data_IF_502237462300
#
_entry.id   IF_502237462300
#
_cell.length_a   1.000
_cell.length_b   1.000
_cell.length_c   1.000
_cell.angle_alpha   90.00
_cell.angle_beta   90.00
_cell.angle_gamma   90.00
#
_symmetry.space_group_name_H-M   'P 1'
#
loop_
_entity.id
_entity.type
_entity.pdbx_description
1 polymer ?
#
# COMPACT_ATOMS: atom_id res chain seq x y z
N UNK A 1 -53.53 55.91 12.30
CA UNK A 1 -54.69 55.15 11.97
C UNK A 1 -53.73 53.60 12.15
N UNK A 2 -53.68 52.58 12.62
CA UNK A 2 -53.44 51.11 11.86
C UNK A 2 -52.19 50.73 12.50
N UNK A 3 -51.77 50.38 13.56
CA UNK A 3 -51.44 49.53 14.40
C UNK A 3 -51.24 48.01 13.62
N UNK A 4 -50.23 47.34 13.89
CA UNK A 4 -50.16 45.97 14.80
C UNK A 4 -48.48 45.75 15.23
N UNK A 5 -47.85 45.79 16.02
CA UNK A 5 -48.00 44.40 17.15
C UNK A 5 -46.55 43.66 16.73
N UNK A 6 -46.11 43.23 17.78
CA UNK A 6 -45.29 42.27 18.44
C UNK A 6 -44.87 40.98 17.61
N UNK A 7 -43.38 40.80 17.63
CA UNK A 7 -43.13 39.24 18.54
C UNK A 7 -41.92 39.61 18.85
N UNK A 8 -41.70 39.54 20.24
CA UNK A 8 -40.49 39.52 20.86
C UNK A 8 -40.19 37.70 21.58
N UNK A 9 -39.01 37.12 20.68
CA UNK A 9 -38.50 35.91 21.12
C UNK A 9 -36.99 36.27 21.47
N UNK A 10 -37.10 36.53 22.64
CA UNK A 10 -35.62 36.34 24.07
C UNK A 10 -35.42 35.05 24.39
N UNK A 11 -34.45 34.54 23.37
CA UNK A 11 -34.05 33.13 24.33
C UNK A 11 -32.66 33.14 24.71
N UNK A 12 -32.58 33.64 26.35
CA UNK A 12 -31.41 33.44 26.89
C UNK A 12 -30.83 32.52 27.35
N UNK A 13 -29.90 32.18 27.69
CA UNK A 13 -28.83 31.58 28.23
C UNK A 13 -29.24 30.29 29.09
N UNK A 14 -28.49 28.86 29.08
CA UNK A 14 -27.68 28.59 29.98
C UNK A 14 -26.41 27.87 29.69
N UNK A 15 -25.41 28.86 30.18
CA UNK A 15 -24.14 28.15 30.45
C UNK A 15 -24.00 26.90 31.72
N UNK A 16 -23.81 26.24 31.32
CA UNK A 16 -23.15 25.46 32.04
C UNK A 16 -22.11 25.41 32.43
N UNK A 17 -21.72 26.57 33.47
CA UNK A 17 -20.44 26.23 34.70
C UNK A 17 -21.07 25.85 35.80
N UNK A 18 -20.55 24.32 35.73
CA UNK A 18 -20.58 23.81 36.80
C UNK A 18 -19.17 23.92 37.76
N UNK A 19 -18.68 24.83 38.61
CA UNK A 19 -17.83 24.99 39.72
C UNK A 19 -19.10 24.91 40.47
N UNK A 20 -19.07 24.12 42.05
CA UNK A 20 -18.64 24.12 43.02
C UNK A 20 -19.17 23.18 44.30
N UNK A 21 -18.12 22.22 44.61
CA UNK A 21 -17.61 22.09 46.04
C UNK A 21 -17.25 21.03 46.70
N UNK A 22 -16.29 21.35 47.36
CA UNK A 22 -15.53 20.24 47.96
C UNK A 22 -16.02 20.16 49.50
N UNK A 23 -15.78 18.78 49.28
CA UNK A 23 -15.97 17.64 50.40
C UNK A 23 -14.05 17.21 50.47
N UNK A 24 -13.31 17.68 52.02
CA UNK A 24 -12.48 17.04 52.01
C UNK A 24 -12.69 15.55 52.14
N UNK A 25 -12.01 14.50 51.51
CA UNK A 25 -11.55 13.14 51.95
C UNK A 25 -10.11 13.02 51.43
N UNK A 26 -9.56 12.99 52.70
CA UNK A 26 -7.68 12.45 52.07
C UNK A 26 -7.84 10.86 51.86
N UNK A 27 -7.61 10.41 50.65
CA UNK A 27 -7.71 9.25 50.09
C UNK A 27 -6.53 9.46 49.21
N UNK A 28 -4.97 9.21 50.28
CA UNK A 28 -3.58 8.56 49.27
C UNK A 28 -3.39 8.83 47.86
N UNK A 29 -2.65 9.66 47.20
CA UNK A 29 -2.19 10.36 46.48
C UNK A 29 -1.39 8.90 45.97
N UNK A 30 -2.24 7.88 45.53
CA UNK A 30 -1.12 6.94 44.53
C UNK A 30 -1.29 7.71 43.28
N UNK A 31 -0.43 8.63 42.96
CA UNK A 31 0.19 9.26 41.46
C UNK A 31 0.08 7.71 40.45
N UNK A 32 -1.01 7.34 40.05
CA UNK A 32 -1.01 6.43 38.95
C UNK A 32 -0.85 7.82 37.58
N UNK A 33 0.28 7.83 37.02
CA UNK A 33 0.67 7.85 35.58
C UNK A 33 -0.24 7.58 34.89
N UNK A 34 -1.45 7.97 34.68
CA UNK A 34 -2.07 7.00 33.65
C UNK A 34 -1.52 7.66 32.15
N UNK A 35 -0.26 7.64 31.66
CA UNK A 35 -0.25 8.08 30.79
C UNK A 35 -1.49 7.69 29.54
N UNK A 36 -2.42 8.62 29.17
CA UNK A 36 -3.16 8.46 28.09
C UNK A 36 -2.48 7.95 26.76
N UNK A 37 -2.93 6.73 26.55
CA UNK A 37 -2.33 6.74 24.91
C UNK A 37 -2.91 7.77 23.91
N UNK A 38 -1.87 8.12 23.52
CA UNK A 38 -2.25 8.99 22.19
C UNK A 38 -3.22 8.13 21.27
N UNK A 39 -4.31 8.59 20.75
CA UNK A 39 -5.44 8.08 20.04
C UNK A 39 -5.49 8.61 18.41
N UNK A 40 -5.31 8.38 17.61
CA UNK A 40 -5.55 8.53 16.25
C UNK A 40 -6.65 8.08 15.31
N UNK A 41 -7.26 8.50 14.74
CA UNK A 41 -7.93 7.85 13.69
C UNK A 41 -7.12 7.51 12.27
N UNK A 42 -7.49 6.76 11.66
CA UNK A 42 -6.60 6.03 10.75
C UNK A 42 -6.55 7.40 9.35
N UNK A 43 -7.37 7.90 9.12
CA UNK A 43 -7.25 9.39 8.33
C UNK A 43 -6.22 10.75 8.69
N UNK A 44 -6.57 10.56 10.38
CA UNK A 44 -5.34 11.57 11.14
C UNK A 44 -4.15 10.92 11.42
N UNK A 45 -3.84 10.46 11.27
CA UNK A 45 -2.53 9.16 11.12
C UNK A 45 -1.98 9.54 9.99
N UNK A 46 -2.48 9.30 8.81
CA UNK A 46 -1.97 9.32 7.44
C UNK A 46 -1.74 11.22 7.09
N UNK A 47 -3.17 11.94 7.41
CA UNK A 47 -3.14 13.29 7.15
C UNK A 47 -1.78 13.52 8.00
N UNK A 48 -1.34 13.57 9.18
CA UNK A 48 -0.25 14.51 10.05
C UNK A 48 0.68 15.24 9.30
N UNK A 49 0.56 16.30 9.08
CA UNK A 49 1.34 17.28 8.64
C UNK A 49 2.95 17.51 7.99
N UNK A 50 3.68 16.44 8.68
CA UNK A 50 4.79 16.79 8.82
C UNK A 50 5.91 15.82 8.07
N UNK A 51 5.32 14.45 8.16
CA UNK A 51 6.23 13.45 8.09
C UNK A 51 5.34 12.88 7.18
N UNK A 52 6.56 12.12 6.32
CA UNK A 52 6.09 10.74 5.07
C UNK A 52 6.02 9.73 6.41
N UNK A 53 4.71 9.17 6.30
CA UNK A 53 4.44 7.43 6.51
C UNK A 53 5.05 6.21 5.85
N UNK A 54 5.25 5.66 6.22
CA UNK A 54 5.76 4.16 5.64
C UNK A 54 5.05 3.39 6.24
N UNK A 55 4.39 2.35 5.47
CA UNK A 55 4.20 1.23 5.72
C UNK A 55 4.65 -0.08 4.84
N UNK A 56 4.34 -1.02 5.75
CA UNK A 56 5.04 -2.48 5.44
C UNK A 56 3.95 -3.51 4.94
N UNK A 57 3.56 -3.58 3.48
CA UNK A 57 2.16 -4.51 3.30
C UNK A 57 3.21 -6.17 3.78
N UNK A 58 2.77 -6.93 4.50
CA UNK A 58 3.30 -8.46 4.64
C UNK A 58 1.76 -9.27 4.09
N UNK A 59 2.14 -10.13 3.46
CA UNK A 59 1.30 -10.80 2.95
C UNK A 59 1.99 -13.07 2.77
N UNK A 60 1.91 -13.23 4.23
CA UNK A 60 2.51 -14.61 4.69
C UNK A 60 1.31 -15.02 5.05
N UNK A 61 1.50 -16.53 5.01
CA UNK A 61 0.40 -17.33 6.22
C UNK A 61 1.24 -17.64 7.32
N UNK A 62 1.37 -16.64 8.23
CA UNK A 62 1.96 -16.68 9.24
C UNK A 62 1.01 -16.58 10.46
N UNK A 63 1.61 -17.66 11.36
CA UNK A 63 0.67 -16.88 13.08
C UNK A 63 1.69 -15.98 13.66
N UNK A 64 2.76 -15.94 13.23
CA UNK A 64 3.77 -15.26 14.31
C UNK A 64 4.63 -14.20 13.25
N UNK A 65 4.67 -12.68 13.30
CA UNK A 65 5.78 -12.06 12.68
C UNK A 65 7.08 -12.21 13.28
N UNK A 66 8.12 -12.39 12.65
CA UNK A 66 9.40 -12.16 13.05
C UNK A 66 9.96 -11.33 12.41
N UNK A 67 11.37 -11.10 12.85
CA UNK A 67 12.89 -10.55 12.20
C UNK A 67 12.94 -10.81 10.80
N UNK A 68 12.52 -12.25 10.08
CA UNK A 68 12.87 -13.34 9.02
C UNK A 68 11.82 -12.91 8.14
N UNK A 69 10.46 -11.98 8.63
CA UNK A 69 9.42 -11.86 7.49
C UNK A 69 9.73 -10.69 6.41
N UNK A 70 8.60 -11.69 5.33
CA UNK A 70 9.72 -11.25 4.02
C UNK A 70 8.40 -9.81 3.80
N UNK A 71 8.47 -8.32 3.27
CA UNK A 71 8.29 -7.44 3.01
C UNK A 71 7.75 -7.77 0.96
N UNK A 72 6.05 -7.68 1.04
CA UNK A 72 5.96 -7.90 -0.24
C UNK A 72 5.64 -6.09 -0.75
N UNK A 73 5.12 -4.91 -0.23
CA UNK A 73 4.88 -4.07 -0.70
C UNK A 73 5.62 -3.22 0.26
N UNK A 74 5.89 -2.07 -0.37
CA UNK A 74 6.47 -0.73 0.52
C UNK A 74 5.56 0.45 0.04
N UNK A 75 4.41 0.76 1.08
CA UNK A 75 4.22 2.40 0.69
C UNK A 75 4.64 3.61 1.49
N UNK A 76 5.07 4.32 1.39
CA UNK A 76 5.13 5.92 1.35
C UNK A 76 3.73 6.66 1.28
N UNK A 77 3.59 6.99 1.92
CA UNK A 77 2.28 8.09 1.66
C UNK A 77 3.18 9.61 2.40
N UNK A 78 2.61 10.40 1.39
CA UNK A 78 3.06 11.90 1.90
C UNK A 78 1.92 12.81 0.86
N UNK A 79 1.91 13.75 1.53
CA UNK A 79 0.60 14.75 0.85
C UNK A 79 -0.03 14.19 0.67
N UNK A 80 -1.16 13.86 1.12
CA UNK A 80 -2.68 13.00 0.63
C UNK A 80 -2.02 11.87 -0.83
N UNK A 81 -1.28 11.75 -1.27
CA UNK A 81 -0.36 10.95 -2.00
C UNK A 81 0.49 9.39 -1.31
N UNK A 82 0.41 8.40 -2.26
CA UNK A 82 1.20 7.29 -2.04
C UNK A 82 2.54 6.67 -3.25
N UNK A 83 3.28 6.61 -2.94
CA UNK A 83 3.97 5.99 -3.84
C UNK A 83 4.28 4.36 -3.69
N UNK A 84 4.64 3.33 -4.01
CA UNK A 84 4.60 1.93 -3.76
C UNK A 84 5.89 1.39 -4.62
N UNK A 85 6.41 0.70 -3.66
CA UNK A 85 7.73 0.47 -3.67
C UNK A 85 7.78 -1.38 -3.47
N UNK A 86 8.55 -2.44 -4.05
CA UNK A 86 8.65 -3.32 -4.14
C UNK A 86 9.46 -3.83 -2.43
N UNK A 87 8.92 -4.68 -1.69
CA UNK A 87 9.75 -5.75 -0.78
C UNK A 87 10.68 -5.92 -1.03
N UNK A 88 11.41 -6.45 -1.81
CA UNK A 88 12.81 -7.19 -2.01
C UNK A 88 13.97 -5.91 -1.63
N UNK A 89 13.32 -4.92 -1.63
CA UNK A 89 14.53 -3.87 -1.58
C UNK A 89 15.29 -3.89 -0.57
N UNK A 90 14.72 -4.26 0.65
CA UNK A 90 15.35 -4.40 1.95
C UNK A 90 14.80 -5.78 2.63
N UNK A 91 14.85 -6.60 1.55
CA UNK A 91 14.87 -8.18 2.19
C UNK A 91 13.67 -8.65 2.98
N UNK A 92 13.92 -8.19 4.40
CA UNK A 92 13.04 -8.50 5.51
C UNK A 92 12.37 -7.37 6.53
N UNK A 93 11.51 -7.55 7.24
CA UNK A 93 11.26 -6.57 8.71
C UNK A 93 12.32 -6.54 9.57
N UNK A 94 13.56 -7.31 9.61
CA UNK A 94 14.56 -7.47 10.19
C UNK A 94 16.19 -6.39 10.42
N UNK A 95 15.88 -6.18 8.60
CA UNK A 95 16.68 -5.51 8.14
C UNK A 95 16.35 -3.72 7.92
N UNK A 96 14.65 -3.77 7.76
CA UNK A 96 14.33 -2.39 7.71
C UNK A 96 14.14 -2.11 9.14
N UNK A 97 14.49 -2.98 10.11
CA UNK A 97 14.52 -2.18 11.54
C UNK A 97 16.03 -1.43 12.28
N UNK A 98 17.00 -1.95 11.41
CA UNK A 98 18.03 -1.51 11.33
C UNK A 98 18.53 0.24 10.90
N UNK A 99 17.21 0.57 10.05
CA UNK A 99 17.61 1.78 9.14
C UNK A 99 16.42 2.82 10.01
N UNK A 100 16.86 4.40 10.16
CA UNK A 100 15.79 4.77 10.47
C UNK A 100 14.71 5.22 9.23
N UNK A 101 13.21 6.17 9.63
CA UNK A 101 13.07 6.67 8.66
C UNK A 101 13.21 7.27 7.27
N UNK A 102 14.19 8.46 7.84
CA UNK A 102 14.84 9.37 7.03
C UNK A 102 16.07 8.79 6.03
N UNK A 103 16.33 7.11 6.51
CA UNK A 103 17.61 6.57 5.70
C UNK A 103 16.78 5.79 4.46
N UNK A 104 15.54 4.84 5.06
CA UNK A 104 14.62 4.32 4.30
C UNK A 104 14.08 5.39 3.20
N UNK A 105 13.55 6.93 3.39
CA UNK A 105 12.86 7.52 2.32
C UNK A 105 14.14 8.01 1.21
N UNK A 106 14.98 8.38 1.91
CA UNK A 106 16.47 8.89 0.69
C UNK A 106 16.98 7.89 0.14
N UNK A 107 16.53 6.81 0.30
CA UNK A 107 17.39 5.81 -0.70
C UNK A 107 16.11 4.95 -1.51
N UNK A 108 15.12 4.86 -0.96
CA UNK A 108 14.09 3.84 -1.37
C UNK A 108 13.87 4.41 -2.82
N UNK A 109 13.87 5.04 -3.28
CA UNK A 109 13.32 5.86 -5.27
C UNK A 109 14.73 5.47 -5.74
N UNK A 110 15.44 5.57 -5.33
CA UNK A 110 17.16 5.25 -5.86
C UNK A 110 17.18 3.44 -6.12
N UNK A 111 17.15 2.92 -4.88
CA UNK A 111 16.97 1.47 -4.95
C UNK A 111 16.01 0.64 -5.52
N UNK A 112 14.97 1.22 -5.97
CA UNK A 112 13.82 1.00 -6.81
C UNK A 112 13.97 0.90 -8.07
N UNK A 113 15.04 1.89 -8.60
CA UNK A 113 15.42 2.04 -9.98
C UNK A 113 16.50 1.01 -10.68
N UNK A 114 17.27 1.25 -9.40
CA UNK A 114 18.19 -0.10 -9.65
C UNK A 114 17.64 -1.47 -9.40
N UNK A 115 16.58 -1.79 -8.83
CA UNK A 115 16.06 -2.92 -8.73
C UNK A 115 15.14 -3.12 -10.07
N UNK A 116 14.24 -2.11 -10.79
CA UNK A 116 14.01 -1.89 -11.87
C UNK A 116 15.12 -2.80 -13.00
N UNK A 117 16.09 -1.89 -13.11
CA UNK A 117 17.35 -2.05 -13.99
C UNK A 117 17.35 -4.05 -13.73
N UNK A 118 17.61 -4.26 -12.46
CA UNK A 118 18.63 -5.31 -12.33
C UNK A 118 17.60 -6.17 -12.87
N UNK A 119 16.37 -6.41 -12.46
CA UNK A 119 14.99 -7.47 -13.36
C UNK A 119 14.78 -7.38 -14.93
N UNK A 120 14.82 -6.01 -15.47
CA UNK A 120 15.40 -5.65 -17.18
C UNK A 120 16.18 -6.35 -17.60
N UNK A 121 17.85 -6.30 -17.21
CA UNK A 121 19.07 -7.03 -17.20
C UNK A 121 18.86 -8.56 -17.24
N UNK A 122 18.39 -9.27 -15.91
CA UNK A 122 18.35 -10.80 -15.94
C UNK A 122 17.37 -11.06 -16.93
N UNK A 123 16.31 -10.45 -17.28
CA UNK A 123 15.07 -10.43 -18.62
C UNK A 123 15.77 -10.61 -19.74
N UNK A 124 16.66 -9.54 -20.07
CA UNK A 124 17.29 -9.67 -21.38
C UNK A 124 18.16 -11.15 -21.39
N UNK A 125 18.49 -11.11 -20.34
CA UNK A 125 19.00 -12.50 -20.25
C UNK A 125 18.75 -13.89 -21.15
N UNK A 126 18.24 -13.98 -19.96
CA UNK A 126 16.84 -15.09 -20.00
C UNK A 126 16.31 -15.29 -21.26
N UNK A 127 15.84 -13.90 -22.25
CA UNK A 127 15.32 -14.11 -23.85
C UNK A 127 16.86 -14.35 -24.51
N UNK A 128 17.70 -14.16 -24.73
CA UNK A 128 18.61 -13.91 -25.31
C UNK A 128 19.07 -15.22 -25.65
N UNK A 129 18.71 -16.18 -24.28
CA UNK A 129 19.40 -17.83 -24.07
C UNK A 129 17.83 -18.45 -24.89
N UNK A 130 16.54 -17.91 -25.07
CA UNK A 130 15.65 -18.46 -25.60
C UNK A 130 15.87 -18.51 -27.04
N UNK A 131 16.33 -16.87 -27.55
CA UNK A 131 16.65 -16.15 -28.68
C UNK A 131 17.32 -17.80 -29.64
N UNK A 132 18.38 -17.74 -28.79
CA UNK A 132 19.60 -19.58 -29.05
C UNK A 132 19.03 -20.34 -29.52
N UNK A 133 18.03 -20.81 -28.77
CA UNK A 133 17.27 -21.72 -28.13
C UNK A 133 16.41 -22.26 -29.74
N UNK A 134 15.75 -21.21 -29.75
CA UNK A 134 14.55 -21.03 -31.14
C UNK A 134 15.45 -20.71 -32.20
N UNK A 135 16.56 -19.98 -32.21
CA UNK A 135 17.31 -20.25 -33.47
C UNK A 135 17.53 -21.64 -34.18
N UNK A 136 18.36 -22.26 -32.94
CA UNK A 136 18.91 -23.75 -33.22
C UNK A 136 17.68 -24.48 -33.55
N UNK A 137 16.47 -24.31 -33.20
CA UNK A 137 15.23 -25.31 -33.44
C UNK A 137 14.67 -24.64 -34.96
N UNK A 138 15.11 -23.66 -35.30
CA UNK A 138 14.36 -23.03 -36.93
C UNK A 138 15.20 -24.06 -37.98
N UNK A 139 16.68 -24.13 -37.14
CA UNK A 139 17.89 -24.88 -38.28
C UNK A 139 17.41 -26.16 -38.40
N UNK A 140 16.64 -26.72 -37.88
CA UNK A 140 16.34 -28.25 -38.06
C UNK A 140 14.86 -28.75 -37.96
N UNK A 141 13.98 -28.02 -37.81
CA UNK A 141 12.70 -28.10 -38.44
C UNK A 141 11.85 -28.62 -39.44
N UNK A 142 10.88 -29.00 -39.84
CA UNK A 142 10.28 -29.15 -40.88
C UNK A 142 9.83 -28.10 -41.81
N UNK A 143 9.74 -28.09 -43.12
CA UNK A 143 9.36 -26.71 -43.82
C UNK A 143 7.80 -25.64 -43.10
N UNK A 144 6.89 -26.87 -42.63
CA UNK A 144 5.77 -26.80 -42.09
C UNK A 144 5.92 -26.03 -40.32
N UNK A 145 7.01 -25.78 -40.39
CA UNK A 145 6.89 -25.15 -38.73
C UNK A 145 7.92 -24.07 -38.78
N UNK A 146 8.93 -23.64 -40.23
CA UNK A 146 9.93 -22.65 -40.64
C UNK A 146 9.22 -21.35 -39.99
N UNK A 147 7.77 -20.60 -40.46
CA UNK A 147 6.71 -19.95 -40.52
C UNK A 147 6.58 -19.14 -38.95
N UNK A 148 6.66 -21.07 -38.50
CA UNK A 148 6.01 -20.70 -36.51
C UNK A 148 7.80 -19.94 -35.91
N UNK A 149 8.51 -20.21 -36.05
CA UNK A 149 9.94 -20.54 -35.59
C UNK A 149 10.39 -19.11 -35.50
N UNK A 150 10.23 -18.41 -36.79
CA UNK A 150 10.62 -17.49 -37.59
C UNK A 150 9.89 -16.05 -36.93
N UNK A 151 8.46 -16.59 -36.66
CA UNK A 151 7.55 -15.60 -36.21
C UNK A 151 7.84 -14.91 -34.23
N UNK A 152 8.32 -16.28 -33.92
CA UNK A 152 8.59 -16.16 -32.44
C UNK A 152 10.04 -15.59 -31.96
N UNK A 153 11.05 -15.86 -33.63
CA UNK A 153 12.17 -15.14 -33.02
C UNK A 153 12.43 -13.54 -33.43
N UNK A 154 11.72 -12.97 -34.47
CA UNK A 154 10.74 -11.74 -34.51
C UNK A 154 10.62 -10.91 -33.74
N UNK A 155 9.46 -11.86 -32.78
CA UNK A 155 8.81 -11.45 -31.31
C UNK A 155 10.11 -11.54 -30.50
N UNK A 156 10.70 -12.27 -30.20
CA UNK A 156 11.77 -12.20 -29.28
C UNK A 156 12.85 -11.34 -29.28
N UNK A 157 12.68 -11.43 -30.80
CA UNK A 157 13.97 -10.01 -30.84
C UNK A 157 13.17 -8.19 -31.05
N UNK A 158 12.09 -8.40 -31.02
CA UNK A 158 11.54 -6.73 -30.64
C UNK A 158 10.99 -6.75 -29.36
N UNK A 159 11.13 -7.59 -28.19
CA UNK A 159 11.63 -7.73 -26.66
C UNK A 159 12.55 -7.46 -26.43
N UNK A 160 13.34 -8.12 -26.51
CA UNK A 160 14.66 -7.67 -26.50
C UNK A 160 15.09 -5.92 -26.92
N UNK A 161 14.78 -5.98 -28.21
CA UNK A 161 15.06 -4.31 -28.25
C UNK A 161 13.65 -2.86 -27.50
N UNK A 162 13.24 -3.22 -27.43
CA UNK A 162 11.95 -3.05 -26.07
C UNK A 162 12.69 -2.84 -24.44
N UNK A 163 13.03 -3.69 -24.33
CA UNK A 163 13.67 -3.72 -22.85
C UNK A 163 15.36 -3.00 -22.86
N UNK A 164 15.84 -3.23 -24.32
CA UNK A 164 17.46 -2.57 -23.97
C UNK A 164 16.94 -1.12 -24.19
N UNK A 165 16.02 -0.16 -24.36
CA UNK A 165 15.29 0.73 -24.52
C UNK A 165 14.89 1.53 -23.45
N UNK A 166 14.20 0.05 -22.65
CA UNK A 166 13.48 0.77 -20.92
C UNK A 166 14.20 1.80 -20.25
N UNK A 167 13.89 2.28 -19.34
CA UNK A 167 14.46 3.33 -18.82
C UNK A 167 13.53 3.38 -17.28
N UNK A 168 14.54 2.61 -16.18
CA UNK A 168 13.74 2.77 -14.30
C UNK A 168 13.79 4.14 -14.12
N UNK A 169 12.20 4.69 -13.56
CA UNK A 169 12.45 6.28 -13.10
C UNK A 169 11.95 5.30 -12.06
N UNK A 170 11.83 6.53 -11.28
CA UNK A 170 11.75 6.58 -9.64
C UNK A 170 9.82 6.96 -10.01
N UNK A 171 9.24 6.18 -8.69
CA UNK A 171 8.14 5.96 -8.68
C UNK A 171 6.83 7.21 -8.52
N UNK A 172 6.06 7.75 -9.29
CA UNK A 172 4.95 8.19 -8.91
C UNK A 172 4.30 8.01 -7.83
N UNK A 173 4.40 9.54 -7.29
CA UNK A 173 3.20 9.69 -6.49
C UNK A 173 1.65 9.75 -6.93
N UNK A 174 0.72 9.06 -6.56
CA UNK A 174 -0.74 8.44 -6.70
C UNK A 174 -1.49 9.19 -5.91
N UNK A 175 -2.50 9.78 -5.87
CA UNK A 175 -3.59 10.49 -4.89
C UNK A 175 -4.07 8.82 -4.25
N UNK A 176 -4.55 9.15 -2.92
CA UNK A 176 -5.04 7.93 -2.15
C UNK A 176 -6.52 8.17 -1.69
N UNK A 177 -7.79 7.05 -1.57
CA UNK A 177 -8.68 7.70 -1.37
C UNK A 177 -9.19 6.94 0.34
N UNK A 178 -9.30 7.20 0.98
CA UNK A 178 -10.52 6.88 2.31
C UNK A 178 -12.06 6.88 2.50
N UNK A 179 -12.37 5.85 2.55
CA UNK A 179 -14.15 5.74 2.44
C UNK A 179 -14.09 4.76 3.75
N UNK A 180 -15.39 5.52 4.49
CA UNK A 180 -15.68 5.01 5.55
C UNK A 180 -17.24 4.12 5.09
N UNK A 181 -17.43 3.21 5.65
CA UNK A 181 -18.68 2.80 5.67
C UNK A 181 -19.39 2.23 6.78
N UNK A 182 -20.67 2.48 7.36
CA UNK A 182 -21.25 2.65 8.53
C UNK A 182 -21.89 1.78 9.20
N UNK A 183 -22.42 1.19 9.94
CA UNK A 183 -23.28 -0.05 10.80
C UNK A 183 -24.60 0.39 10.07
N UNK A 184 -25.57 -0.87 10.50
CA UNK A 184 -27.39 -0.32 9.91
C UNK A 184 -27.69 0.80 10.94
N UNK A 185 -27.11 1.67 11.65
CA UNK A 185 -27.26 2.99 13.14
C UNK A 185 -27.17 4.06 12.06
N UNK A 186 -25.81 4.10 11.50
CA UNK A 186 -25.03 5.07 10.76
C UNK A 186 -24.14 5.55 11.19
N UNK A 187 -24.16 5.38 12.99
CA UNK A 187 -23.17 6.03 14.03
C UNK A 187 -21.88 5.44 14.23
N UNK A 188 -21.65 4.19 13.77
CA UNK A 188 -20.49 3.61 14.18
C UNK A 188 -20.07 2.65 12.71
N UNK A 189 -18.33 3.05 12.45
CA UNK A 189 -17.87 2.87 11.26
C UNK A 189 -17.79 0.96 11.60
N UNK A 190 -18.59 0.63 10.35
CA UNK A 190 -18.12 -1.08 10.21
C UNK A 190 -17.08 -1.16 9.27
N UNK A 191 -16.55 -0.48 8.12
CA UNK A 191 -15.15 -0.82 7.08
C UNK A 191 -14.98 0.42 7.09
N UNK A 192 -13.82 0.78 6.78
CA UNK A 192 -12.84 1.47 5.96
C UNK A 192 -12.10 1.03 4.93
N UNK A 193 -12.16 1.77 3.79
CA UNK A 193 -11.53 1.44 2.87
C UNK A 193 -10.34 2.23 2.22
N UNK A 194 -9.22 2.10 2.05
CA UNK A 194 -8.22 2.64 1.40
C UNK A 194 -7.57 2.51 0.05
N UNK A 195 -7.44 3.10 -1.01
CA UNK A 195 -7.60 2.85 -2.18
C UNK A 195 -6.31 3.64 -2.86
N UNK A 196 -5.59 3.18 -3.68
CA UNK A 196 -4.90 3.97 -5.15
C UNK A 196 -4.48 3.57 -5.70
N UNK A 197 -3.88 4.17 -7.08
CA UNK A 197 -3.50 3.94 -7.96
C UNK A 197 -1.39 3.29 -7.56
N UNK A 198 -1.24 1.90 -7.60
CA UNK A 198 0.08 1.62 -8.05
C UNK A 198 0.91 1.27 -9.17
N UNK A 199 1.85 2.22 -9.27
CA UNK A 199 2.82 1.73 -10.63
C UNK A 199 2.88 0.32 -10.48
N UNK A 200 3.23 -0.36 -11.37
CA UNK A 200 3.61 -1.78 -11.40
C UNK A 200 4.49 -1.93 -12.48
N UNK A 201 5.74 -2.47 -12.78
CA UNK A 201 6.86 -2.96 -13.44
C UNK A 201 6.06 -4.12 -14.50
N UNK A 202 5.30 -3.79 -15.56
CA UNK A 202 4.80 -5.05 -16.14
C UNK A 202 5.53 -5.87 -17.09
N UNK A 203 5.76 -7.17 -16.68
CA UNK A 203 6.99 -8.22 -17.11
C UNK A 203 6.10 -9.24 -18.32
N UNK A 204 6.04 -8.84 -19.54
CA UNK A 204 5.44 -9.65 -20.30
C UNK A 204 6.29 -11.38 -20.28
N UNK A 205 5.54 -12.70 -19.39
CA UNK A 205 6.32 -13.61 -20.06
C UNK A 205 6.51 -13.52 -21.27
N UNK A 206 7.45 -14.02 -21.73
CA UNK A 206 8.47 -14.59 -22.94
C UNK A 206 7.65 -16.04 -22.87
N UNK A 207 6.69 -16.31 -23.56
CA UNK A 207 6.38 -17.78 -24.28
C UNK A 207 7.03 -18.75 -23.90
N UNK A 208 6.39 -19.35 -22.60
CA UNK A 208 7.18 -20.72 -22.38
C UNK A 208 7.12 -21.59 -22.98
N UNK A 209 7.62 -22.85 -23.06
CA UNK A 209 8.20 -24.22 -23.66
C UNK A 209 6.53 -24.93 -23.93
N UNK A 210 5.57 -24.90 -24.95
CA UNK A 210 5.05 -25.18 -25.02
C UNK A 210 3.58 -24.67 -26.08
N UNK A 211 3.57 -25.05 -27.36
CA UNK A 211 2.12 -25.66 -27.90
C UNK A 211 1.24 -24.42 -27.82
N UNK A 212 1.53 -23.34 -28.33
CA UNK A 212 0.28 -22.45 -29.10
C UNK A 212 0.12 -22.01 -30.49
N UNK A 213 0.41 -22.47 -31.09
CA UNK A 213 0.84 -22.02 -32.65
C UNK A 213 -0.51 -20.98 -33.55
N UNK A 214 -1.57 -20.89 -32.71
CA UNK A 214 -2.58 -20.29 -33.67
C UNK A 214 -2.65 -18.64 -32.26
N UNK A 215 -2.34 -18.88 -31.04
CA UNK A 215 -2.38 -17.33 -30.35
C UNK A 215 -1.22 -16.88 -30.50
N UNK A 216 -0.25 -18.03 -31.30
CA UNK A 216 1.36 -16.41 -31.33
C UNK A 216 1.00 -15.99 -32.17
N UNK A 217 0.72 -16.07 -33.64
CA UNK A 217 0.29 -15.71 -34.56
C UNK A 217 -0.74 -14.04 -34.19
N UNK A 218 -1.87 -14.61 -33.66
CA UNK A 218 -2.69 -13.59 -32.57
C UNK A 218 -1.99 -12.14 -32.14
N UNK A 219 -0.79 -12.99 -31.51
CA UNK A 219 -0.10 -12.37 -30.32
C UNK A 219 1.11 -11.47 -31.03
N UNK A 220 1.44 -11.52 -31.85
CA UNK A 220 2.60 -11.05 -32.87
C UNK A 220 1.89 -9.89 -33.57
N UNK A 221 0.81 -10.09 -34.22
CA UNK A 221 0.00 -8.68 -34.34
C UNK A 221 -0.24 -7.64 -33.41
N UNK A 222 -0.67 -7.72 -32.47
CA UNK A 222 -0.79 -6.95 -31.01
C UNK A 222 0.42 -6.43 -30.94
N UNK A 223 0.55 -4.92 -31.02
CA UNK A 223 1.67 -4.15 -30.47
C UNK A 223 1.09 -3.95 -28.30
N UNK A 224 -0.01 -4.86 -27.91
CA UNK A 224 -0.25 -4.74 -26.38
C UNK A 224 0.76 -5.29 -25.65
N UNK A 225 2.17 -5.52 -26.07
CA UNK A 225 2.76 -6.21 -24.91
C UNK A 225 3.88 -5.74 -25.26
N UNK A 226 4.19 -4.35 -25.62
CA UNK A 226 5.54 -3.53 -25.29
C UNK A 226 5.40 -3.40 -23.25
N UNK A 227 6.77 -3.25 -22.75
CA UNK A 227 7.04 -3.57 -21.76
C UNK A 227 6.73 -2.06 -21.41
N UNK A 228 6.48 -1.93 -20.31
CA UNK A 228 5.63 -0.27 -19.43
C UNK A 228 5.02 -0.37 -18.46
N UNK A 229 5.50 0.82 -17.58
CA UNK A 229 4.74 0.88 -16.51
C UNK A 229 3.27 1.19 -16.32
N UNK A 230 2.59 -0.01 -15.84
CA UNK A 230 1.15 -0.02 -15.98
C UNK A 230 0.64 0.78 -14.04
N UNK A 231 -0.10 1.47 -14.53
CA UNK A 231 -1.13 1.74 -13.21
C UNK A 231 -2.28 0.96 -12.98
N UNK A 232 -2.02 -0.12 -11.56
CA UNK A 232 -3.48 -0.96 -11.17
C UNK A 232 -3.85 -0.10 -10.16
N UNK A 233 -5.03 -0.42 -10.00
CA UNK A 233 -6.00 0.14 -8.81
C UNK A 233 -6.08 -1.00 -8.00
N UNK A 234 -5.36 -0.65 -6.84
CA UNK A 234 -5.35 -1.56 -5.60
C UNK A 234 -6.12 -0.84 -4.45
N UNK A 235 -6.81 -1.74 -3.58
CA UNK A 235 -8.14 -1.49 -2.39
C UNK A 235 -7.73 -2.08 -1.43
N UNK A 236 -8.14 -1.93 -0.50
CA UNK A 236 -7.77 -2.55 0.95
C UNK A 236 -9.09 -2.49 1.87
N UNK A 237 -10.00 -2.99 2.03
CA UNK A 237 -11.07 -3.07 3.10
C UNK A 237 -10.16 -3.54 4.70
N UNK A 238 -10.77 -2.68 5.47
CA UNK A 238 -10.19 -2.54 7.15
C UNK A 238 -11.49 -2.60 7.53
N UNK A 239 -11.94 -3.91 8.58
CA UNK A 239 -12.83 -4.05 9.05
C UNK A 239 -12.92 -3.29 10.56
N UNK A 240 -13.65 -2.67 11.11
CA UNK A 240 -13.21 -1.59 12.19
C UNK A 240 -12.91 -2.28 13.65
N UNK A 241 -13.43 -3.53 13.38
CA UNK A 241 -12.79 -4.91 14.62
C UNK A 241 -11.10 -4.98 14.51
N UNK A 242 -10.80 -5.05 13.01
CA UNK A 242 -9.09 -5.41 12.30
C UNK A 242 -8.56 -4.12 12.41
N UNK A 243 -8.73 -2.80 12.65
CA UNK A 243 -8.02 -1.08 13.12
C UNK A 243 -8.35 -1.32 14.56
N UNK A 244 -7.69 -1.88 15.43
CA UNK A 244 -7.12 -2.16 16.86
C UNK A 244 -5.77 -3.22 17.03
N UNK A 245 -5.26 -2.01 17.02
CA UNK A 245 -3.52 -2.93 17.26
C UNK A 245 -3.84 -3.88 18.30
N UNK A 246 -3.83 -5.01 18.39
CA UNK A 246 -3.62 -6.15 19.24
C UNK A 246 -2.46 -6.13 19.73
N UNK A 247 -2.10 -5.17 21.35
CA UNK A 247 -0.61 -5.12 21.71
C UNK A 247 -0.03 -6.52 21.31
N UNK A 248 -0.78 -7.74 21.41
CA UNK A 248 0.00 -9.42 21.79
C UNK A 248 0.10 -9.96 20.53
N UNK A 249 0.09 -9.27 19.28
CA UNK A 249 1.10 -9.79 18.27
C UNK A 249 2.35 -9.61 18.39
N UNK A 250 2.94 -10.99 18.64
CA UNK A 250 4.62 -10.58 18.80
C UNK A 250 5.40 -10.27 17.83
N UNK A 251 4.86 -9.00 17.71
CA UNK A 251 6.00 -8.28 17.03
C UNK A 251 7.32 -8.26 17.21
N UNK A 252 8.24 -9.09 16.80
CA UNK A 252 9.59 -9.18 17.07
C UNK A 252 10.84 -7.85 17.50
N UNK A 253 10.29 -6.64 17.64
CA UNK A 253 10.37 -5.44 18.49
C UNK A 253 8.85 -4.56 18.71
N UNK A 254 9.75 -3.57 19.42
CA UNK A 254 8.13 -2.56 19.90
C UNK A 254 7.95 -1.59 19.13
N UNK A 255 8.90 -1.20 18.21
CA UNK A 255 8.86 -0.39 17.29
C UNK A 255 7.92 -0.34 15.71
N UNK A 256 7.13 -1.79 15.72
CA UNK A 256 6.46 -2.20 14.82
C UNK A 256 4.17 -1.82 15.14
N UNK A 257 3.65 -1.19 14.29
CA UNK A 257 2.37 -1.57 14.68
C UNK A 257 1.75 -2.62 13.03
N UNK A 258 0.75 -3.54 13.80
CA UNK A 258 0.01 -4.24 12.50
C UNK A 258 -1.47 -4.34 12.30
N UNK A 259 -1.82 -3.14 11.05
CA UNK A 259 -3.25 -3.60 11.02
C UNK A 259 -3.64 -5.03 9.75
N UNK A 260 -3.86 -5.66 10.77
CA UNK A 260 -4.63 -6.88 9.78
C UNK A 260 -5.76 -6.35 8.81
N UNK A 261 -5.71 -7.14 7.79
CA UNK A 261 -6.30 -6.26 6.71
C UNK A 261 -7.34 -8.11 5.67
N UNK A 262 -6.67 -8.68 6.13
CA UNK A 262 -7.44 -10.08 5.77
C UNK A 262 -6.49 -11.46 6.46
N UNK A 263 -7.35 -12.48 6.79
CA UNK A 263 -6.89 -13.43 7.29
C UNK A 263 -5.34 -14.07 7.25
N UNK A 264 -4.46 -13.66 6.13
CA UNK A 264 -3.12 -13.43 5.93
C UNK A 264 -2.37 -12.34 5.46
N UNK A 265 -3.11 -10.96 6.04
CA UNK A 265 -2.61 -9.83 5.11
C UNK A 265 -2.50 -9.03 5.75
N UNK A 266 -1.46 -8.29 6.53
CA UNK A 266 -0.96 -6.99 7.11
C UNK A 266 -0.52 -6.03 6.51
N UNK A 267 -0.71 -4.90 7.30
CA UNK A 267 -0.03 -3.53 7.23
C UNK A 267 0.65 -3.14 8.31
N UNK A 268 2.06 -3.15 8.37
CA UNK A 268 2.90 -2.46 9.27
C UNK A 268 3.33 -1.21 9.49
N UNK A 269 3.47 -0.56 10.29
CA UNK A 269 3.89 0.93 10.73
C UNK A 269 4.83 0.57 11.38
N UNK A 270 6.13 1.89 11.35
CA UNK A 270 6.58 2.18 12.31
C UNK A 270 6.00 3.05 13.26
N UNK A 271 6.10 2.87 14.60
CA UNK A 271 5.84 3.81 15.38
C UNK A 271 7.15 4.32 16.53
N UNK A 272 7.29 5.16 16.57
CA UNK A 272 8.39 5.87 17.60
C UNK A 272 7.57 5.63 18.99
N UNK A 273 6.53 5.62 19.17
CA UNK A 273 6.27 5.55 20.55
C UNK A 273 5.26 4.43 20.55
N UNK A 274 5.70 3.23 20.88
CA UNK A 274 4.55 2.46 21.88
C UNK A 274 3.30 2.52 22.36
N UNK A 275 3.01 3.95 22.77
CA UNK A 275 1.56 4.48 23.28
C UNK A 275 0.66 5.19 22.23
N UNK A 276 1.44 5.06 21.28
CA UNK A 276 0.35 5.57 19.60
C UNK A 276 -0.57 4.42 19.37
N UNK A 277 -1.90 4.54 19.37
CA UNK A 277 -3.02 3.35 18.68
C UNK A 277 -3.46 4.33 17.02
N UNK A 278 -3.66 3.76 16.61
CA UNK A 278 -4.53 3.92 15.59
C UNK A 278 -5.75 3.03 15.42
N UNK A 279 -6.46 3.88 15.05
CA UNK A 279 -8.36 3.08 15.18
C UNK A 279 -9.20 3.64 14.51
N UNK A 280 -10.15 2.70 14.22
CA UNK A 280 -11.13 3.13 13.19
C UNK A 280 -11.69 5.04 13.30
N UNK A 281 -12.02 5.28 12.23
CA UNK A 281 -12.44 6.70 11.68
C UNK A 281 -13.98 6.42 12.09
N UNK A 282 -14.98 7.59 12.62
CA UNK A 282 -16.56 7.01 12.42
C UNK A 282 -16.41 8.50 11.60
N UNK A 283 -17.91 8.18 10.97
CA UNK A 283 -18.84 8.88 9.92
C UNK A 283 -18.92 10.56 10.14
N UNK A 284 -18.26 11.20 9.68
CA UNK A 284 -18.23 12.82 9.72
C UNK A 284 -16.57 13.27 10.46
N UNK A 285 -15.78 12.35 10.57
CA UNK A 285 -14.16 12.81 11.14
C UNK A 285 -13.49 13.33 9.49
N UNK A 286 -12.35 14.24 10.06
CA UNK A 286 -11.88 15.07 9.17
C UNK A 286 -11.35 14.43 7.72
N UNK A 287 -11.58 14.15 6.55
CA UNK A 287 -11.19 13.82 5.77
C UNK A 287 -11.34 12.11 5.25
N UNK A 288 -12.55 12.11 5.89
CA UNK A 288 -13.49 10.26 5.30
C UNK A 288 -14.21 11.18 4.27
N UNK A 289 -14.13 10.35 3.27
CA UNK A 289 -15.45 10.35 1.61
C UNK A 289 -16.43 9.34 2.36
N UNK A 290 -17.43 9.85 2.36
CA UNK A 290 -18.69 8.66 2.88
C UNK A 290 -18.93 8.24 1.57
N UNK A 291 -19.36 6.91 1.36
CA UNK A 291 -19.65 6.07 0.03
C UNK A 291 -21.13 6.36 0.25
N UNK A 292 -21.93 7.06 -0.92
CA UNK A 292 -23.30 7.19 -1.04
C UNK A 292 -24.29 5.88 -1.16
#
# INVERSE_FOLDING_TARGET
MKKKLNLIIVIAFILLVGCTQNTNEETSKNKDTSTTKEQFTLSEYLKSNDNSKIWFYVNEDIEDFGKDTSVSEIYVFKDGKVATYDGDLYSNLGALAQLDDREILSSIADKQVDYDNTLVEGRIEYITEHLQVTQKKLDSVSEDLVDFYQAELDYTNRAINSLENFKATKRNFSPYALTVSTDNSGNQTEIESLSFNKEILDIPNVIGDGLYTENILKMIDSEAYLWDIKTEEQSYNLEASDISLDANFPVYDSTYRVIRIAKNKFLCTRVEDSSIKIIADEPGAEGIELDD
#
